data_IF_704500228159
#
_entry.id   IF_704500228159
#
_cell.length_a   1.000
_cell.length_b   1.000
_cell.length_c   1.000
_cell.angle_alpha   90.00
_cell.angle_beta   90.00
_cell.angle_gamma   90.00
#
_symmetry.space_group_name_H-M   'P 1'
#
loop_
_entity.id
_entity.type
_entity.pdbx_description
1 polymer ?
#
# COMPACT_ATOMS: atom_id res chain seq x y z
N UNK A 1 -20.36 10.29 -4.01
CA UNK A 1 -20.91 8.93 -3.46
C UNK A 1 -19.76 8.01 -4.62
N UNK A 2 -18.50 7.86 -4.82
CA UNK A 2 -17.50 7.06 -5.70
C UNK A 2 -17.96 5.56 -6.17
N UNK A 3 -18.33 5.21 -5.11
CA UNK A 3 -19.00 3.74 -4.97
C UNK A 3 -20.12 3.24 -5.56
N UNK A 4 -20.94 4.20 -6.33
CA UNK A 4 -22.06 4.10 -7.43
C UNK A 4 -21.80 3.78 -8.69
N UNK A 5 -20.46 4.35 -9.18
CA UNK A 5 -19.57 4.01 -10.35
C UNK A 5 -18.60 2.56 -10.08
N UNK A 6 -18.15 2.46 -9.23
CA UNK A 6 -17.66 0.46 -9.03
C UNK A 6 -19.01 -0.18 -8.90
N UNK A 7 -19.87 -0.05 -8.72
CA UNK A 7 -20.88 -1.06 -8.70
C UNK A 7 -21.47 -1.10 -10.05
N UNK A 8 -21.77 0.51 -10.49
CA UNK A 8 -22.43 0.19 -12.11
C UNK A 8 -21.28 -0.60 -13.57
N UNK A 9 -19.97 -0.33 -12.86
CA UNK A 9 -18.91 -1.29 -13.31
C UNK A 9 -19.23 -2.64 -13.10
N UNK A 10 -19.16 -3.32 -12.14
CA UNK A 10 -19.24 -3.99 -11.70
C UNK A 10 -20.57 -5.04 -12.29
N UNK A 11 -22.09 -4.28 -12.50
CA UNK A 11 -23.15 -4.75 -13.41
C UNK A 11 -22.68 -4.77 -14.65
N UNK A 12 -22.03 -3.69 -14.91
CA UNK A 12 -21.52 -3.68 -16.69
C UNK A 12 -19.96 -4.93 -16.76
N UNK A 13 -19.78 -6.13 -15.83
CA UNK A 13 -19.15 -7.11 -16.15
C UNK A 13 -17.61 -6.51 -15.92
N UNK A 14 -17.31 -5.56 -15.39
CA UNK A 14 -15.68 -5.34 -14.70
C UNK A 14 -15.50 -5.85 -12.95
N UNK A 15 -14.28 -6.42 -13.13
CA UNK A 15 -14.05 -7.14 -12.09
C UNK A 15 -13.16 -5.63 -10.99
N UNK A 16 -13.99 -5.45 -10.30
CA UNK A 16 -12.93 -4.76 -9.28
C UNK A 16 -12.02 -6.00 -8.51
N UNK A 17 -10.63 -5.26 -8.24
CA UNK A 17 -9.96 -5.94 -7.85
C UNK A 17 -8.88 -5.62 -6.83
N UNK A 18 -8.88 -4.30 -6.46
CA UNK A 18 -8.82 -3.38 -5.34
C UNK A 18 -9.52 -2.25 -5.01
N UNK A 19 -9.12 -1.43 -3.97
CA UNK A 19 -9.65 -0.07 -3.70
C UNK A 19 -8.90 0.03 -2.98
N UNK A 20 -7.90 1.20 -3.72
CA UNK A 20 -7.21 2.17 -3.04
C UNK A 20 -7.48 3.32 -2.43
N UNK A 21 -7.34 4.12 -0.79
CA UNK A 21 -7.01 5.02 -0.54
C UNK A 21 -5.86 5.79 -1.02
N UNK A 22 -6.43 6.85 -1.72
CA UNK A 22 -5.18 7.67 -2.12
C UNK A 22 -5.29 8.93 -0.93
N UNK A 23 -4.51 9.10 0.38
CA UNK A 23 -4.05 9.60 1.18
C UNK A 23 -3.65 10.55 1.08
N UNK A 24 -4.33 12.33 1.14
CA UNK A 24 -3.73 13.59 0.83
C UNK A 24 -3.41 14.13 2.36
N UNK A 25 -2.49 14.06 2.38
CA UNK A 25 -1.13 14.43 3.75
C UNK A 25 -1.49 15.97 3.69
N UNK A 26 -1.68 16.70 2.89
CA UNK A 26 -1.79 18.06 2.31
C UNK A 26 -3.50 18.76 2.23
N UNK A 27 -3.92 17.68 2.30
CA UNK A 27 -5.68 18.10 2.00
C UNK A 27 -5.77 19.28 2.57
N UNK A 28 -6.29 20.12 1.99
CA UNK A 28 -7.07 21.61 2.08
C UNK A 28 -8.24 21.64 3.28
N UNK A 29 -7.83 22.30 3.97
CA UNK A 29 -8.94 22.55 5.54
C UNK A 29 -10.27 22.99 4.59
N UNK A 30 -11.43 22.21 5.40
CA UNK A 30 -13.06 22.46 4.92
C UNK A 30 -13.73 23.32 5.92
N UNK A 31 -14.16 24.08 5.55
CA UNK A 31 -15.00 25.21 6.74
C UNK A 31 -16.06 24.07 7.09
N UNK A 32 -15.95 22.96 6.97
CA UNK A 32 -17.41 22.22 7.05
C UNK A 32 -17.38 21.95 8.88
N UNK A 33 -18.93 22.96 9.81
CA UNK A 33 -18.91 22.03 10.80
C UNK A 33 -19.05 21.05 11.84
N UNK A 34 -19.98 19.96 10.69
CA UNK A 34 -20.73 19.17 11.52
C UNK A 34 -20.37 17.73 11.02
N UNK A 35 -19.03 17.83 10.58
CA UNK A 35 -18.27 16.14 9.66
C UNK A 35 -16.53 16.90 9.83
N UNK A 36 -16.04 15.58 9.36
CA UNK A 36 -14.49 15.93 9.35
C UNK A 36 -14.60 16.20 7.64
N UNK A 37 -13.20 16.83 7.44
CA UNK A 37 -12.39 17.27 6.42
C UNK A 37 -12.08 16.18 5.54
N UNK A 38 -12.82 16.11 4.02
CA UNK A 38 -12.16 14.56 3.42
C UNK A 38 -10.53 15.00 2.91
N UNK A 39 -10.07 14.10 3.49
CA UNK A 39 -8.72 14.16 3.28
C UNK A 39 -8.11 12.80 2.20
N UNK A 40 -9.27 12.18 1.65
CA UNK A 40 -8.63 11.03 0.55
C UNK A 40 -9.69 11.14 -0.38
N UNK A 41 -8.92 9.99 -1.28
CA UNK A 41 -9.82 9.95 -2.44
C UNK A 41 -10.07 8.19 -2.82
N UNK A 42 -10.97 8.05 -3.19
CA UNK A 42 -10.66 6.44 -4.15
C UNK A 42 -9.86 6.08 -4.97
N UNK A 43 -9.08 5.24 -5.61
CA UNK A 43 -8.73 4.75 -6.27
C UNK A 43 -9.12 3.49 -6.94
N UNK A 44 -9.65 2.82 -7.68
CA UNK A 44 -10.29 1.72 -7.84
C UNK A 44 -9.85 1.34 -9.18
N UNK A 45 -8.82 -0.19 -9.17
CA UNK A 45 -8.45 -0.93 -9.71
C UNK A 45 -9.04 -2.03 -10.56
N UNK A 46 -10.04 -1.33 -11.86
CA UNK A 46 -11.09 -2.65 -12.59
C UNK A 46 -10.11 -3.57 -13.19
N UNK A 47 -10.55 -4.68 -13.79
CA UNK A 47 -10.03 -5.76 -14.98
C UNK A 47 -10.81 -5.83 -15.69
N UNK A 48 -11.00 -6.32 -16.99
CA UNK A 48 -12.22 -7.13 -17.74
C UNK A 48 -11.84 -8.89 -17.84
N UNK A 49 -10.80 -9.39 -16.89
CA UNK A 49 -10.44 -9.98 -16.76
C UNK A 49 -9.80 -10.66 -15.47
N UNK A 50 -9.94 -12.17 -15.13
CA UNK A 50 -9.11 -12.80 -13.89
C UNK A 50 -7.34 -12.64 -14.15
N UNK A 51 -7.15 -13.21 -15.89
CA UNK A 51 -5.78 -13.03 -16.17
C UNK A 51 -5.54 -11.42 -16.89
N UNK A 52 -5.53 -10.79 -16.30
CA UNK A 52 -4.99 -9.19 -16.30
C UNK A 52 -3.40 -9.06 -15.91
N UNK A 53 -2.67 -8.42 -16.88
CA UNK A 53 -1.62 -7.91 -16.34
C UNK A 53 -1.45 -6.61 -15.59
N UNK A 54 -0.62 -7.30 -15.13
CA UNK A 54 -0.09 -6.77 -13.52
C UNK A 54 1.43 -6.27 -13.16
N UNK A 55 1.89 -5.21 -13.47
CA UNK A 55 3.56 -5.54 -13.19
C UNK A 55 3.59 -4.71 -11.35
N UNK A 56 3.86 -5.90 -10.78
CA UNK A 56 3.81 -6.03 -9.09
C UNK A 56 5.31 -5.08 -9.15
N UNK A 57 6.04 -5.70 -9.60
CA UNK A 57 7.31 -5.22 -9.49
C UNK A 57 7.87 -3.49 -9.35
N UNK A 58 7.21 -3.15 -10.75
CA UNK A 58 6.94 -1.45 -10.91
C UNK A 58 6.85 -0.93 -9.92
N UNK A 59 5.64 -0.58 -8.64
CA UNK A 59 5.53 -0.52 -7.92
C UNK A 59 5.22 -1.15 -6.27
N UNK A 60 6.50 -1.85 -6.12
CA UNK A 60 7.05 -2.78 -4.66
C UNK A 60 7.09 -1.97 -3.47
N UNK A 61 6.49 -1.79 -2.35
CA UNK A 61 7.02 -1.39 -1.89
C UNK A 61 8.84 -1.71 -0.97
N UNK A 62 9.81 -0.93 -0.81
CA UNK A 62 10.68 -1.49 -0.27
C UNK A 62 10.86 -1.87 1.18
N UNK A 63 11.16 -2.96 1.83
CA UNK A 63 11.18 -3.40 2.92
C UNK A 63 11.67 -2.40 3.76
N UNK A 64 11.14 -2.49 4.98
CA UNK A 64 11.95 -1.38 6.41
C UNK A 64 12.35 -2.14 7.04
N UNK A 65 12.18 -3.53 7.11
CA UNK A 65 12.96 -4.47 8.13
C UNK A 65 14.23 -4.14 8.07
N UNK A 66 15.18 -4.09 6.61
CA UNK A 66 16.63 -4.27 7.01
C UNK A 66 16.98 -3.16 6.79
N UNK A 67 16.63 -1.86 7.02
CA UNK A 67 16.49 -0.56 7.28
C UNK A 67 17.22 -0.26 8.76
N UNK A 68 17.39 0.96 8.94
CA UNK A 68 18.02 1.32 10.68
C UNK A 68 16.81 1.88 10.82
N UNK A 69 15.43 2.46 10.03
CA UNK A 69 14.23 2.43 10.22
C UNK A 69 13.08 1.19 11.00
N UNK A 70 13.76 -0.02 10.93
CA UNK A 70 13.04 -1.19 11.39
C UNK A 70 12.81 -1.13 12.36
N UNK A 71 11.43 -1.53 13.35
CA UNK A 71 10.47 -1.01 14.72
C UNK A 71 10.46 -2.51 14.89
N UNK A 72 11.71 -3.53 14.48
CA UNK A 72 11.41 -4.93 14.95
C UNK A 72 12.01 -4.82 16.26
N UNK A 73 11.14 -6.10 17.11
CA UNK A 73 11.58 -6.05 18.51
C UNK A 73 13.12 -6.90 18.75
N UNK A 74 14.28 -6.79 19.38
CA UNK A 74 15.24 -7.31 19.39
C UNK A 74 15.92 -7.01 18.40
N UNK A 75 16.12 -5.37 17.44
CA UNK A 75 17.22 -5.29 16.68
C UNK A 75 17.43 -5.86 15.78
N UNK A 76 18.07 -5.88 14.98
CA UNK A 76 18.75 -6.09 13.59
C UNK A 76 19.98 -7.75 13.91
N UNK A 77 20.05 -8.17 15.46
CA UNK A 77 20.84 -8.97 15.43
C UNK A 77 20.42 -9.94 15.83
N UNK A 78 19.36 -10.70 15.30
CA UNK A 78 18.84 -11.78 14.41
C UNK A 78 19.24 -12.05 13.11
N UNK A 79 19.45 -11.13 11.79
CA UNK A 79 20.10 -10.72 10.92
C UNK A 79 20.98 -12.11 10.48
N UNK A 80 20.63 -13.12 9.28
CA UNK A 80 21.75 -13.92 8.87
C UNK A 80 21.69 -15.20 9.87
N UNK A 81 21.33 -14.83 11.04
CA UNK A 81 21.37 -16.40 11.81
C UNK A 81 19.93 -16.93 11.85
N UNK A 82 19.95 -18.41 12.09
CA UNK A 82 19.60 -19.74 12.19
C UNK A 82 18.80 -19.51 13.25
N UNK A 83 17.16 -19.50 13.31
CA UNK A 83 16.31 -19.32 14.31
C UNK A 83 16.18 -17.77 15.21
N UNK A 84 17.01 -16.66 14.80
CA UNK A 84 16.85 -15.35 14.55
C UNK A 84 16.04 -14.66 15.29
N UNK A 85 14.45 -14.86 14.56
CA UNK A 85 13.11 -14.72 15.15
C UNK A 85 12.74 -14.36 16.33
N UNK A 86 13.10 -12.91 16.58
CA UNK A 86 12.73 -12.08 18.02
C UNK A 86 11.33 -12.33 18.60
N UNK A 87 10.29 -13.19 17.80
CA UNK A 87 9.02 -13.27 18.11
C UNK A 87 8.83 -14.57 17.79
N UNK A 88 8.50 -14.78 19.09
CA UNK A 88 8.03 -16.90 19.36
C UNK A 88 6.71 -16.72 18.76
N UNK A 89 6.14 -17.68 17.51
CA UNK A 89 4.56 -17.64 17.42
C UNK A 89 4.63 -16.86 16.18
N UNK A 90 4.86 -15.82 16.00
CA UNK A 90 4.61 -14.86 14.50
C UNK A 90 4.66 -15.95 13.56
N UNK A 91 5.19 -16.39 13.01
CA UNK A 91 5.72 -17.64 11.90
C UNK A 91 5.14 -18.96 11.93
N UNK A 92 3.96 -19.38 13.27
CA UNK A 92 4.12 -20.62 13.49
C UNK A 92 3.54 -21.54 12.53
N UNK A 93 3.21 -21.37 11.16
CA UNK A 93 2.71 -22.02 9.91
C UNK A 93 3.70 -22.05 8.61
N UNK A 94 4.66 -20.92 8.48
CA UNK A 94 5.64 -21.01 7.92
C UNK A 94 7.03 -21.82 7.76
N UNK A 95 7.38 -23.33 7.70
CA UNK A 95 8.50 -23.58 7.73
C UNK A 95 9.48 -23.07 7.28
N UNK A 96 9.72 -22.07 6.12
CA UNK A 96 10.69 -21.38 5.83
C UNK A 96 11.10 -19.98 6.74
N UNK A 97 10.23 -19.90 7.21
CA UNK A 97 10.53 -18.63 8.23
C UNK A 97 10.86 -18.80 9.85
N UNK A 98 11.15 -19.85 10.32
CA UNK A 98 11.75 -20.57 11.30
C UNK A 98 13.38 -20.48 11.66
N UNK A 99 13.89 -21.68 10.37
CA UNK A 99 15.13 -22.19 9.92
C UNK A 99 15.67 -21.41 8.91
N UNK A 100 14.93 -20.48 7.98
CA UNK A 100 15.19 -19.80 6.45
C UNK A 100 16.06 -18.25 7.05
N UNK A 101 17.11 -18.37 5.91
CA UNK A 101 17.46 -16.77 5.92
C UNK A 101 16.57 -16.02 5.52
N UNK A 102 16.63 -14.98 6.79
CA UNK A 102 15.23 -13.94 6.58
C UNK A 102 16.03 -13.13 5.45
N UNK A 103 17.24 -12.79 4.87
CA UNK A 103 17.66 -12.23 3.99
C UNK A 103 17.19 -12.79 2.41
N UNK A 104 17.03 -14.24 2.70
CA UNK A 104 16.20 -14.86 1.03
C UNK A 104 15.00 -14.98 1.33
N UNK A 105 13.92 -14.80 2.46
CA UNK A 105 12.48 -15.01 2.59
C UNK A 105 11.69 -14.03 1.83
N UNK A 106 12.59 -13.01 1.69
CA UNK A 106 11.73 -11.75 0.96
C UNK A 106 12.10 -11.30 -0.27
N UNK A 107 11.29 -11.31 -0.88
CA UNK A 107 11.57 -10.48 -2.32
C UNK A 107 12.28 -9.40 -2.44
N UNK A 108 13.58 -9.73 -3.55
CA UNK A 108 14.80 -8.26 -3.16
C UNK A 108 13.75 -7.25 -3.60
N UNK A 109 13.01 -6.60 -4.43
CA UNK A 109 12.58 -5.78 -5.14
C UNK A 109 11.63 -5.40 -4.13
N UNK A 110 11.43 -5.62 -2.81
CA UNK A 110 10.24 -4.90 -2.00
C UNK A 110 9.46 -5.48 -2.11
N UNK A 111 7.82 -5.47 -0.95
CA UNK A 111 7.05 -6.35 -0.93
C UNK A 111 5.88 -5.86 -1.64
N UNK A 112 4.57 -6.41 -2.00
CA UNK A 112 3.41 -5.92 -3.09
C UNK A 112 3.16 -4.51 -1.98
N UNK A 113 2.60 -3.79 -3.27
CA UNK A 113 2.08 -2.34 -2.81
C UNK A 113 0.48 -2.55 -2.04
N UNK A 114 0.63 -1.85 -0.89
CA UNK A 114 -0.70 -2.03 -0.04
C UNK A 114 -1.44 -0.83 -0.50
N UNK A 115 -2.70 -0.76 0.04
CA UNK A 115 -3.86 -0.14 -0.40
C UNK A 115 -4.08 1.06 0.23
N UNK A 116 -3.33 1.52 0.76
CA UNK A 116 -3.51 3.20 1.20
C UNK A 116 -1.59 4.13 0.65
N UNK A 117 -2.40 4.69 0.01
CA UNK A 117 -0.90 5.72 -0.60
C UNK A 117 -1.10 7.05 -0.15
N UNK A 118 0.22 7.46 0.24
CA UNK A 118 0.28 8.83 1.02
C UNK A 118 0.66 10.03 -0.58
N UNK A 119 0.41 10.19 -1.25
CA UNK A 119 0.80 11.15 -2.19
C UNK A 119 -0.02 12.62 -2.26
N UNK A 120 1.08 13.48 -1.94
CA UNK A 120 0.68 15.10 -1.75
C UNK A 120 0.12 15.69 -3.02
N UNK A 121 -0.85 16.76 -2.75
CA UNK A 121 -1.43 17.56 -4.28
C UNK A 121 -0.15 18.07 -4.26
N UNK A 122 -0.10 18.47 -5.96
CA UNK A 122 0.43 19.41 -6.01
C UNK A 122 0.08 20.43 -5.98
N UNK A 123 0.51 22.03 -5.83
CA UNK A 123 0.23 23.29 -6.19
C UNK A 123 -0.36 23.56 -7.64
N UNK A 124 -1.47 23.96 -7.98
CA UNK A 124 -1.75 24.08 -8.94
C UNK A 124 -2.79 25.41 -8.68
N UNK A 125 -2.46 26.64 -9.76
CA UNK A 125 -3.15 27.49 -9.73
C UNK A 125 -4.43 28.05 -9.81
N UNK A 126 -5.45 27.01 -10.47
CA UNK A 126 -6.57 26.90 -10.85
C UNK A 126 -7.46 26.57 -10.09
N UNK A 127 -8.76 26.56 -10.00
CA UNK A 127 -9.80 26.08 -9.46
C UNK A 127 -10.22 24.95 -8.93
N UNK A 128 -9.10 23.68 -9.82
CA UNK A 128 -9.64 22.62 -9.42
C UNK A 128 -8.10 22.01 -8.90
N UNK A 129 -8.17 21.42 -7.92
CA UNK A 129 -7.16 21.05 -6.91
C UNK A 129 -7.08 19.12 -6.64
N UNK A 130 -7.02 18.97 -7.97
CA UNK A 130 -6.68 17.39 -8.21
C UNK A 130 -5.88 17.56 -9.05
N UNK A 131 -5.11 17.90 -9.03
CA UNK A 131 -3.60 17.70 -10.19
C UNK A 131 -2.46 16.84 -9.72
N UNK A 132 -2.23 15.82 -10.30
CA UNK A 132 -1.01 14.84 -10.19
C UNK A 132 -0.02 15.40 -10.33
N UNK A 133 0.90 14.94 -9.53
CA UNK A 133 2.48 15.65 -9.64
C UNK A 133 3.00 15.24 -10.62
N UNK A 134 3.34 15.97 -11.49
CA UNK A 134 4.57 15.95 -12.82
C UNK A 134 6.17 15.39 -11.89
N UNK A 135 6.64 14.69 -12.09
CA UNK A 135 8.02 14.61 -11.26
C UNK A 135 8.77 15.36 -11.09
#
# INVERSE_FOLDING_TARGET
MPWRVALGLQDAGWILRSEIIWHKPNAMPASVKNRPTTSHEHVFLFAKSKDYFYNADAIREPHVTFTEASKMRGGRNHFGKRNGTPENGKNKGNPNLHNGRWDQAFHPLGRNKRTVWDIPLSKFRDAHFAVFQKD
#
